data_IF_283095221575
#
_entry.id   IF_283095221575
#
_cell.length_a   1.000
_cell.length_b   1.000
_cell.length_c   1.000
_cell.angle_alpha   90.00
_cell.angle_beta   90.00
_cell.angle_gamma   90.00
#
_symmetry.space_group_name_H-M   'P 1'
#
loop_
_entity.id
_entity.type
_entity.pdbx_description
1 polymer ?
#
# COMPACT_ATOMS: atom_id res chain seq x y z
N UNK A 1 -42.71 -57.32 -32.85
CA UNK A 1 -42.10 -56.41 -32.20
C UNK A 1 -43.02 -55.77 -30.85
N UNK A 2 -43.09 -55.82 -30.13
CA UNK A 2 -44.22 -54.92 -29.04
C UNK A 2 -44.54 -56.18 -27.76
N UNK A 3 -43.68 -56.47 -26.73
CA UNK A 3 -44.03 -56.85 -25.90
C UNK A 3 -42.83 -56.69 -24.48
N UNK A 4 -41.79 -56.64 -25.10
CA UNK A 4 -40.23 -56.39 -23.86
C UNK A 4 -40.28 -55.10 -23.88
N UNK A 5 -41.05 -53.93 -24.29
CA UNK A 5 -40.38 -52.60 -24.39
C UNK A 5 -41.39 -52.21 -23.01
N UNK A 6 -42.87 -52.91 -22.95
CA UNK A 6 -43.70 -52.26 -22.49
C UNK A 6 -44.03 -52.38 -20.66
N UNK A 7 -43.43 -53.75 -20.32
CA UNK A 7 -42.56 -54.28 -19.04
C UNK A 7 -41.90 -53.67 -18.63
N UNK A 8 -40.89 -52.74 -19.28
CA UNK A 8 -39.44 -52.41 -18.44
C UNK A 8 -39.64 -50.80 -18.61
N UNK A 9 -40.73 -50.16 -19.16
CA UNK A 9 -41.05 -48.89 -18.70
C UNK A 9 -42.12 -48.82 -17.55
N UNK A 10 -43.42 -50.12 -17.63
CA UNK A 10 -44.02 -49.91 -16.35
C UNK A 10 -43.46 -50.19 -14.82
N UNK A 11 -42.17 -50.91 -14.48
CA UNK A 11 -41.46 -50.98 -13.57
C UNK A 11 -40.91 -49.69 -13.56
N UNK A 12 -40.28 -48.77 -14.14
CA UNK A 12 -39.78 -47.57 -14.25
C UNK A 12 -40.79 -46.41 -13.49
N UNK A 13 -42.01 -46.51 -14.18
CA UNK A 13 -43.37 -45.66 -13.74
C UNK A 13 -43.82 -45.51 -12.22
N UNK A 14 -43.29 -47.24 -11.26
CA UNK A 14 -43.50 -47.28 -10.14
C UNK A 14 -42.88 -47.04 -9.11
N UNK A 15 -41.38 -46.89 -9.14
CA UNK A 15 -40.24 -46.60 -8.56
C UNK A 15 -40.18 -45.03 -8.18
N UNK A 16 -39.97 -44.22 -9.09
CA UNK A 16 -40.02 -42.76 -9.46
C UNK A 16 -41.38 -42.15 -8.75
N UNK A 17 -42.45 -42.49 -8.81
CA UNK A 17 -43.42 -41.78 -8.12
C UNK A 17 -43.77 -42.18 -6.31
N UNK A 18 -42.84 -43.13 -5.99
CA UNK A 18 -43.60 -43.20 -5.06
C UNK A 18 -41.66 -42.94 -4.11
N UNK A 19 -41.09 -42.09 -5.13
CA UNK A 19 -39.84 -41.72 -4.53
C UNK A 19 -40.11 -40.41 -4.83
N UNK A 20 -40.64 -39.34 -5.24
CA UNK A 20 -41.01 -38.29 -5.56
C UNK A 20 -41.87 -37.81 -4.22
N UNK A 21 -42.80 -38.62 -3.86
CA UNK A 21 -43.90 -38.63 -2.91
C UNK A 21 -43.16 -39.02 -1.44
N UNK A 22 -41.97 -39.80 -1.42
CA UNK A 22 -41.22 -39.85 0.02
C UNK A 22 -39.98 -38.38 0.03
N UNK A 23 -39.62 -38.09 -1.34
CA UNK A 23 -38.41 -36.95 -1.31
C UNK A 23 -39.57 -35.60 -0.97
N UNK A 24 -40.79 -35.20 -1.44
CA UNK A 24 -41.32 -34.65 -1.02
C UNK A 24 -42.06 -34.46 0.63
N UNK A 25 -42.23 -35.94 1.35
CA UNK A 25 -42.46 -35.71 2.60
C UNK A 25 -41.31 -35.46 3.32
N UNK A 26 -39.95 -35.94 2.90
CA UNK A 26 -38.80 -35.81 3.77
C UNK A 26 -38.42 -33.98 3.17
N UNK A 27 -38.81 -33.32 2.27
CA UNK A 27 -38.64 -32.01 2.25
C UNK A 27 -39.82 -31.03 2.97
N UNK A 28 -40.92 -31.66 2.87
CA UNK A 28 -41.84 -31.05 4.60
C UNK A 28 -41.51 -31.20 5.99
N UNK A 29 -40.78 -32.42 6.01
CA UNK A 29 -40.63 -33.11 7.50
C UNK A 29 -39.02 -32.09 7.45
N UNK A 30 -38.38 -32.02 6.62
CA UNK A 30 -37.24 -30.97 6.32
C UNK A 30 -37.58 -29.69 6.80
N UNK A 31 -38.43 -29.06 5.81
CA UNK A 31 -39.00 -27.54 6.19
C UNK A 31 -40.17 -27.89 7.20
N UNK A 32 -40.29 -28.28 8.10
CA UNK A 32 -41.22 -28.26 9.07
C UNK A 32 -39.82 -28.17 10.42
N UNK A 33 -38.73 -29.21 10.20
CA UNK A 33 -37.89 -29.22 11.24
C UNK A 33 -37.02 -27.55 11.22
N UNK A 34 -36.68 -27.24 9.99
CA UNK A 34 -35.92 -25.99 9.38
C UNK A 34 -36.64 -24.35 10.32
N UNK A 35 -37.91 -24.49 10.33
CA UNK A 35 -39.04 -23.71 10.26
C UNK A 35 -39.30 -23.85 12.52
N UNK A 36 -39.27 -25.14 12.61
CA UNK A 36 -39.53 -25.29 14.38
C UNK A 36 -37.64 -24.94 14.81
N UNK A 37 -36.80 -25.15 14.26
CA UNK A 37 -35.29 -24.81 14.50
C UNK A 37 -35.32 -23.06 14.40
N UNK A 38 -35.79 -22.70 13.54
CA UNK A 38 -35.72 -20.70 12.90
C UNK A 38 -36.50 -20.79 14.35
N UNK A 39 -37.70 -20.69 14.24
CA UNK A 39 -38.47 -20.15 16.06
C UNK A 39 -37.28 -20.48 17.30
N UNK A 40 -36.88 -21.41 17.16
CA UNK A 40 -35.57 -21.87 18.72
C UNK A 40 -34.81 -21.14 18.69
N UNK A 41 -34.09 -20.48 17.86
CA UNK A 41 -33.08 -19.51 17.45
C UNK A 41 -33.32 -18.17 17.99
N UNK A 42 -34.42 -17.80 18.57
CA UNK A 42 -34.26 -16.13 18.92
C UNK A 42 -34.44 -16.08 20.25
N UNK A 43 -33.21 -15.58 20.52
CA UNK A 43 -33.19 -14.74 22.20
C UNK A 43 -33.49 -13.63 21.50
N UNK A 44 -34.89 -13.26 21.93
CA UNK A 44 -35.40 -12.00 21.27
C UNK A 44 -34.58 -10.42 21.91
N UNK A 45 -33.28 -10.51 21.49
CA UNK A 45 -32.32 -9.34 21.23
C UNK A 45 -33.46 -8.66 20.03
N UNK A 46 -34.18 -7.89 20.05
CA UNK A 46 -34.72 -6.62 19.45
C UNK A 46 -33.60 -5.63 19.23
N UNK A 47 -33.00 -5.73 17.95
CA UNK A 47 -31.77 -5.02 17.56
C UNK A 47 -32.53 -3.88 17.03
N UNK A 48 -32.81 -2.51 17.50
CA UNK A 48 -33.49 -1.43 16.65
C UNK A 48 -33.17 -1.62 15.50
N UNK A 49 -34.09 -1.24 14.45
CA UNK A 49 -33.47 -0.58 13.07
C UNK A 49 -32.76 -0.13 12.82
N UNK A 50 -32.45 1.11 13.43
CA UNK A 50 -31.60 1.82 14.08
C UNK A 50 -29.68 0.95 13.81
N UNK A 51 -29.66 0.24 14.29
CA UNK A 51 -28.76 -0.63 14.52
C UNK A 51 -28.12 -1.54 13.45
N UNK A 52 -29.36 -1.65 13.07
CA UNK A 52 -28.84 -2.48 11.41
C UNK A 52 -28.13 -1.62 10.52
N UNK A 53 -28.22 -0.69 10.60
CA UNK A 53 -28.27 0.49 9.68
C UNK A 53 -26.19 0.73 10.07
N UNK A 54 -26.36 0.76 11.32
CA UNK A 54 -25.15 1.20 12.56
C UNK A 54 -24.21 -0.17 11.49
N UNK A 55 -24.65 -1.64 11.92
CA UNK A 55 -23.94 -2.56 12.02
C UNK A 55 -23.23 -2.64 10.42
N UNK A 56 -24.59 -2.50 9.09
CA UNK A 56 -24.13 -2.59 7.35
C UNK A 56 -23.15 -1.67 7.42
N UNK A 57 -23.29 -0.07 7.83
CA UNK A 57 -22.57 1.11 7.87
C UNK A 57 -21.33 0.44 8.42
N UNK A 58 -20.63 -0.02 9.58
CA UNK A 58 -19.52 -0.46 10.50
C UNK A 58 -19.09 -1.54 9.57
N UNK A 59 -19.75 -2.47 9.01
CA UNK A 59 -19.16 -3.51 8.05
C UNK A 59 -18.47 -2.95 6.51
N UNK A 60 -19.27 -1.89 6.55
CA UNK A 60 -18.49 -0.98 4.92
C UNK A 60 -17.53 -0.33 5.47
N UNK A 61 -17.38 0.05 6.72
CA UNK A 61 -16.02 1.02 6.65
C UNK A 61 -15.49 0.38 7.42
N UNK A 62 -15.09 -1.05 7.87
CA UNK A 62 -14.56 -2.08 8.15
C UNK A 62 -13.72 -2.90 6.59
N UNK A 63 -14.67 -3.28 5.63
CA UNK A 63 -14.23 -3.61 4.69
C UNK A 63 -13.63 -2.34 3.79
N UNK A 64 -14.15 -1.11 3.44
CA UNK A 64 -13.38 -0.13 3.33
C UNK A 64 -11.78 0.28 4.11
N UNK A 65 -11.69 -0.08 5.39
CA UNK A 65 -10.22 -0.38 6.07
C UNK A 65 -9.67 -1.06 5.65
N UNK A 66 -10.09 -2.39 5.58
CA UNK A 66 -8.90 -3.83 5.30
C UNK A 66 -8.88 -3.49 3.39
N UNK A 67 -9.64 -3.22 2.71
CA UNK A 67 -9.17 -2.81 1.37
C UNK A 67 -8.25 -1.85 0.83
N UNK A 68 -7.84 -0.70 1.91
CA UNK A 68 -7.16 0.38 1.86
C UNK A 68 -5.79 0.04 2.45
N UNK A 69 -5.50 -1.31 3.40
CA UNK A 69 -4.69 -1.95 3.93
C UNK A 69 -3.84 -2.69 3.66
N UNK A 70 -4.87 -2.87 2.13
CA UNK A 70 -4.12 -4.77 1.50
C UNK A 70 -2.56 -4.56 0.44
N UNK A 71 -1.04 -5.39 0.85
CA UNK A 71 -0.32 -5.47 0.13
C UNK A 71 -0.78 -6.17 -1.19
N UNK A 72 0.66 -6.03 -1.61
CA UNK A 72 0.37 -6.37 -3.25
C UNK A 72 0.34 -8.28 -3.36
N UNK A 73 0.04 -8.72 -2.62
CA UNK A 73 0.33 -10.19 -2.15
C UNK A 73 -1.40 -10.45 -1.66
N UNK A 74 -1.95 -9.24 -1.40
CA UNK A 74 -3.91 -9.50 -1.38
C UNK A 74 -4.33 -9.92 -2.25
N UNK A 75 -5.72 -10.60 -2.70
CA UNK A 75 -6.68 -10.21 -3.57
C UNK A 75 -7.15 -8.93 -3.34
N UNK A 76 -7.39 -8.58 -2.82
CA UNK A 76 -7.66 -6.85 -2.45
C UNK A 76 -6.88 -5.59 -3.19
N UNK A 77 -5.71 -6.29 -3.18
CA UNK A 77 -4.94 -5.05 -3.84
C UNK A 77 -5.19 -4.29 -5.15
N UNK A 78 -6.35 -4.81 -5.96
CA UNK A 78 -6.39 -4.43 -7.22
C UNK A 78 -7.90 -3.44 -6.93
N UNK A 79 -8.59 -3.53 -5.62
CA UNK A 79 -9.41 -2.76 -5.52
C UNK A 79 -8.91 -1.57 -4.68
N UNK A 80 -7.75 -1.91 -3.86
CA UNK A 80 -6.72 -0.70 -3.12
C UNK A 80 -6.36 0.08 -4.75
N UNK A 81 -5.63 0.00 -5.36
CA UNK A 81 -5.53 0.94 -6.69
C UNK A 81 -6.47 1.37 -7.28
N UNK A 82 -7.18 0.19 -7.79
CA UNK A 82 -8.81 1.14 -8.43
C UNK A 82 -9.07 2.32 -7.16
N UNK A 83 -9.59 2.06 -6.01
CA UNK A 83 -10.23 3.34 -5.27
C UNK A 83 -9.37 4.03 -4.91
N UNK A 84 -7.63 3.90 -4.50
CA UNK A 84 -6.77 5.72 -4.71
C UNK A 84 -6.38 6.28 -6.03
N UNK A 85 -6.78 5.25 -7.54
CA UNK A 85 -6.68 5.57 -8.61
C UNK A 85 -8.15 6.42 -8.88
N UNK A 86 -9.40 6.33 -8.65
CA UNK A 86 -10.41 6.95 -8.38
C UNK A 86 -10.60 8.20 -7.40
N UNK A 87 -9.67 8.50 -6.32
CA UNK A 87 -9.39 9.61 -5.47
C UNK A 87 -8.43 10.69 -6.04
N UNK A 88 -8.04 10.11 -7.09
CA UNK A 88 -6.89 11.49 -7.75
C UNK A 88 -8.16 12.58 -8.60
N UNK A 89 -9.19 12.16 -8.89
CA UNK A 89 -9.97 13.08 -9.47
C UNK A 89 -10.80 14.52 -8.31
N UNK A 90 -10.85 13.52 -7.05
CA UNK A 90 -10.96 14.22 -6.00
C UNK A 90 -9.96 14.98 -4.98
N UNK A 91 -8.69 14.74 -5.90
CA UNK A 91 -7.73 16.04 -5.00
C UNK A 91 -7.26 16.69 -5.10
N UNK A 92 -6.82 17.94 -4.27
CA UNK A 92 -6.80 18.99 -4.75
C UNK A 92 -5.40 19.76 -5.80
N UNK A 93 -4.54 18.53 -5.54
CA UNK A 93 -3.41 18.36 -6.27
C UNK A 93 -2.92 16.94 -6.88
N UNK A 94 -3.77 17.00 -7.96
CA UNK A 94 -3.47 15.38 -8.29
C UNK A 94 -2.10 14.91 -8.52
N UNK A 95 -1.36 15.64 -9.21
CA UNK A 95 0.09 15.74 -9.36
C UNK A 95 1.17 15.06 -8.20
N UNK A 96 0.94 15.89 -7.89
CA UNK A 96 1.30 15.70 -5.77
C UNK A 96 0.74 14.46 -5.46
N UNK A 97 -0.35 13.76 -5.42
CA UNK A 97 -1.28 13.14 -5.16
C UNK A 97 -0.28 11.76 -5.56
N UNK A 98 -0.43 11.80 -7.19
CA UNK A 98 0.24 10.81 -7.73
C UNK A 98 1.92 10.41 -7.78
N UNK A 99 2.59 11.29 -7.72
CA UNK A 99 3.56 11.43 -7.06
C UNK A 99 3.95 10.53 -6.10
N UNK A 100 3.26 11.39 -4.95
CA UNK A 100 3.65 10.03 -3.56
C UNK A 100 2.84 8.35 -3.97
N UNK A 101 1.69 8.24 -4.82
CA UNK A 101 1.17 7.06 -4.55
C UNK A 101 2.30 6.34 -5.31
N UNK A 102 2.95 6.29 -6.72
CA UNK A 102 4.21 5.97 -7.45
C UNK A 102 5.33 5.42 -6.41
N UNK A 103 5.73 6.88 -5.53
CA UNK A 103 7.09 6.95 -5.02
C UNK A 103 6.43 5.35 -3.83
N UNK A 104 5.48 5.07 -3.15
CA UNK A 104 4.73 4.23 -2.46
C UNK A 104 5.03 2.99 -2.95
N UNK A 105 4.69 2.88 -4.55
CA UNK A 105 4.51 1.69 -5.18
C UNK A 105 6.30 1.14 -5.21
N UNK A 106 7.13 1.69 -6.15
CA UNK A 106 8.53 1.72 -5.83
C UNK A 106 8.55 0.88 -4.37
N UNK A 107 8.93 1.44 -3.34
CA UNK A 107 9.08 1.06 -2.25
C UNK A 107 8.15 -0.16 -2.23
N UNK A 108 7.12 -0.38 -2.40
CA UNK A 108 6.25 -1.70 -1.67
C UNK A 108 7.04 -2.88 -2.72
N UNK A 109 7.02 -2.45 -4.05
CA UNK A 109 7.89 -3.64 -5.15
C UNK A 109 9.14 -3.65 -4.68
N UNK A 110 9.95 -2.78 -4.19
CA UNK A 110 11.14 -3.68 -4.02
C UNK A 110 10.94 -3.99 -2.52
N UNK A 111 10.25 -4.44 -1.49
CA UNK A 111 10.03 -4.77 -0.33
C UNK A 111 10.03 -6.36 -0.89
N UNK A 112 9.16 -6.86 -1.61
CA UNK A 112 8.47 -7.60 -1.75
C UNK A 112 9.65 -8.69 -3.15
N UNK A 113 10.51 -7.79 -3.65
CA UNK A 113 11.60 -8.33 -4.70
C UNK A 113 12.43 -8.85 -3.48
N UNK A 114 12.92 -7.89 -2.68
CA UNK A 114 14.00 -8.46 -1.02
C UNK A 114 12.81 -9.74 -0.72
N UNK A 115 11.52 -10.21 -0.25
CA UNK A 115 11.26 -10.89 0.00
C UNK A 115 11.27 -12.47 -0.80
N UNK A 116 11.33 -12.00 -2.04
CA UNK A 116 11.33 -13.33 -3.12
C UNK A 116 9.95 -13.41 -3.47
N UNK A 117 9.00 -12.49 -3.21
CA UNK A 117 7.85 -12.50 -3.86
C UNK A 117 7.15 -12.04 -5.06
N UNK A 118 7.67 -12.63 -5.85
CA UNK A 118 7.62 -12.40 -7.41
C UNK A 118 6.67 -11.61 -7.68
N UNK A 119 5.31 -12.39 -7.53
CA UNK A 119 4.00 -12.08 -8.21
C UNK A 119 3.64 -10.78 -7.48
N UNK A 120 3.55 -10.96 -6.14
CA UNK A 120 3.34 -9.66 -5.40
C UNK A 120 4.41 -8.30 -5.79
N UNK A 121 5.66 -8.50 -6.19
CA UNK A 121 6.33 -7.47 -6.86
C UNK A 121 5.73 -6.93 -8.28
N UNK A 122 5.72 -8.07 -9.50
CA UNK A 122 5.23 -7.41 -10.50
C UNK A 122 3.54 -6.85 -9.94
N UNK A 123 2.67 -7.19 -9.64
CA UNK A 123 1.29 -6.35 -9.36
C UNK A 123 1.85 -4.68 -8.66
N UNK A 124 2.88 -4.73 -7.87
CA UNK A 124 3.17 -3.61 -7.42
C UNK A 124 4.05 -2.89 -8.85
N UNK A 125 4.18 -3.37 -9.66
CA UNK A 125 5.21 -2.54 -11.04
C UNK A 125 4.17 -2.36 -11.68
N UNK A 126 2.96 -3.18 -11.45
CA UNK A 126 2.22 -2.93 -12.65
C UNK A 126 1.35 -1.70 -12.35
N UNK A 127 0.70 -1.19 -10.44
CA UNK A 127 0.23 -0.77 -10.23
C UNK A 127 1.28 0.57 -10.83
N UNK A 128 2.52 0.68 -10.43
CA UNK A 128 3.42 1.73 -10.46
C UNK A 128 3.33 2.38 -11.52
N UNK A 129 3.31 1.65 -12.76
CA UNK A 129 3.63 1.83 -14.41
C UNK A 129 1.90 2.45 -14.81
N UNK A 130 0.89 2.04 -13.97
CA UNK A 130 -0.38 3.08 -14.26
C UNK A 130 -0.45 4.70 -13.37
N UNK A 131 0.08 4.21 -11.96
CA UNK A 131 0.46 5.85 -11.73
C UNK A 131 0.84 6.65 -12.71
N UNK A 132 2.19 6.52 -13.37
CA UNK A 132 3.00 6.76 -13.97
C UNK A 132 2.37 7.24 -15.49
N UNK A 133 1.58 6.45 -15.96
CA UNK A 133 0.64 6.28 -16.93
C UNK A 133 -0.39 7.69 -16.67
N UNK A 134 -1.13 7.45 -15.63
CA UNK A 134 -2.22 8.62 -15.37
C UNK A 134 -0.99 10.06 -15.17
N UNK A 135 0.24 10.20 -14.57
CA UNK A 135 1.13 11.05 -14.18
C UNK A 135 1.34 12.27 -15.30
N UNK A 136 1.77 10.77 -16.38
CA UNK A 136 1.81 11.66 -18.02
C UNK A 136 0.48 12.58 -18.47
N UNK A 137 -0.49 11.77 -18.21
CA UNK A 137 -1.56 12.20 -18.58
C UNK A 137 -2.57 13.60 -18.17
N UNK A 138 -2.05 13.97 -16.50
CA UNK A 138 -2.26 14.92 -16.09
C UNK A 138 -1.63 16.10 -16.02
N UNK A 139 -0.21 16.05 -16.02
CA UNK A 139 0.81 16.60 -17.00
C UNK A 139 1.16 16.76 -18.21
N UNK A 140 0.83 17.08 -19.19
CA UNK A 140 1.12 17.39 -20.41
C UNK A 140 2.35 18.38 -20.28
N UNK A 141 3.47 17.87 -20.58
CA UNK A 141 4.83 19.31 -20.46
C UNK A 141 4.68 20.41 -21.59
N UNK A 142 4.31 21.43 -20.82
CA UNK A 142 4.02 22.98 -21.37
C UNK A 142 4.49 22.79 -22.17
N UNK A 143 4.40 22.22 -23.28
CA UNK A 143 4.40 22.73 -24.91
C UNK A 143 3.71 24.19 -25.02
N UNK A 144 4.43 25.22 -24.13
CA UNK A 144 4.60 26.78 -25.40
C UNK A 144 5.02 27.41 -24.28
N UNK A 145 6.31 27.87 -23.97
CA UNK A 145 6.91 29.02 -23.57
C UNK A 145 6.94 29.59 -24.57
N UNK A 146 7.02 31.11 -24.35
CA UNK A 146 6.73 32.10 -25.68
C UNK A 146 7.90 32.32 -25.73
N UNK A 147 8.40 31.97 -27.22
CA UNK A 147 9.46 32.06 -28.25
C UNK A 147 10.63 33.13 -27.66
N UNK A 148 11.69 31.84 -28.24
CA UNK A 148 13.07 32.15 -27.98
C UNK A 148 13.69 33.59 -28.77
N UNK A 149 14.10 34.76 -28.31
CA UNK A 149 15.05 35.27 -29.47
C UNK A 149 16.59 35.20 -29.20
N UNK A 150 16.57 35.35 -30.22
CA UNK A 150 18.24 35.19 -30.96
C UNK A 150 19.18 34.21 -30.10
N UNK A 151 19.77 33.79 -30.95
CA UNK A 151 21.28 33.10 -31.17
C UNK A 151 22.05 32.45 -30.29
N UNK A 152 22.21 31.18 -30.60
CA UNK A 152 23.35 30.27 -30.89
C UNK A 152 23.26 29.23 -31.47
N UNK A 153 23.73 28.92 -32.79
CA UNK A 153 23.70 27.89 -33.70
C UNK A 153 25.20 26.65 -32.55
N UNK A 154 24.19 25.58 -32.20
CA UNK A 154 25.09 24.17 -32.02
C UNK A 154 24.33 23.05 -32.61
N UNK A 155 25.16 22.09 -33.38
CA UNK A 155 24.55 21.22 -34.30
C UNK A 155 24.01 19.88 -33.37
N UNK A 156 22.70 19.63 -33.84
CA UNK A 156 22.19 18.05 -34.07
C UNK A 156 22.89 17.30 -34.45
N UNK A 157 22.33 15.73 -33.68
CA UNK A 157 22.62 14.69 -34.52
C UNK A 157 21.55 13.73 -34.54
N UNK A 158 20.68 13.02 -35.42
CA UNK A 158 19.50 12.72 -35.32
C UNK A 158 19.85 11.04 -35.33
N UNK A 159 19.42 10.27 -34.42
CA UNK A 159 19.31 9.27 -34.26
C UNK A 159 19.08 8.21 -35.55
N UNK A 160 19.78 7.86 -36.70
CA UNK A 160 19.39 7.52 -37.86
C UNK A 160 19.80 5.43 -37.23
N UNK A 161 18.92 4.81 -38.18
CA UNK A 161 17.95 3.98 -37.42
C UNK A 161 19.21 2.55 -37.12
N UNK A 162 18.36 1.43 -36.55
CA UNK A 162 18.25 0.23 -36.48
C UNK A 162 19.23 -0.71 -37.74
N UNK A 163 20.33 -1.23 -37.33
CA UNK A 163 20.54 -2.33 -38.38
C UNK A 163 20.39 -3.51 -37.78
N UNK A 164 19.36 -4.08 -38.43
CA UNK A 164 18.60 -5.60 -38.47
C UNK A 164 19.78 -6.40 -39.73
N UNK A 165 20.75 -7.52 -39.29
CA UNK A 165 21.07 -8.75 -39.88
C UNK A 165 22.27 -9.27 -39.84
N UNK A 166 22.00 -10.66 -39.06
CA UNK A 166 22.13 -11.91 -39.42
C UNK A 166 23.95 -12.09 -39.87
N UNK A 167 24.35 -12.76 -39.17
CA UNK A 167 25.99 -13.57 -39.52
C UNK A 167 26.42 -14.49 -39.30
N UNK A 168 26.08 -15.88 -39.14
CA UNK A 168 26.34 -17.23 -38.29
C UNK A 168 27.86 -17.36 -39.11
N UNK A 169 28.45 -17.78 -38.36
CA UNK A 169 30.40 -18.62 -39.00
C UNK A 169 30.92 -19.11 -37.89
N UNK A 170 30.76 -20.09 -37.30
CA UNK A 170 31.62 -21.40 -37.74
C UNK A 170 32.71 -21.69 -36.73
N UNK A 171 32.97 -22.91 -36.52
CA UNK A 171 34.06 -22.88 -35.64
C UNK A 171 35.22 -23.19 -36.48
N UNK A 172 36.51 -22.77 -35.36
CA UNK A 172 37.65 -23.91 -35.99
C UNK A 172 38.62 -23.77 -34.71
N UNK A 173 40.05 -25.18 -35.06
CA UNK A 173 39.98 -25.96 -33.36
C UNK A 173 41.23 -25.26 -32.43
N UNK A 174 41.47 -25.80 -31.21
CA UNK A 174 42.37 -26.14 -30.01
C UNK A 174 43.54 -26.30 -31.05
N UNK A 175 44.68 -25.42 -30.01
CA UNK A 175 45.86 -26.68 -30.02
C UNK A 175 45.78 -26.75 -28.71
N UNK A 176 46.43 -28.32 -28.36
CA UNK A 176 47.12 -28.30 -27.23
C UNK A 176 48.14 -28.78 -27.78
N UNK A 177 49.51 -29.88 -26.93
CA UNK A 177 49.76 -29.29 -25.89
C UNK A 177 50.75 -29.18 -25.78
N UNK A 178 51.85 -28.36 -24.65
CA UNK A 178 52.95 -28.43 -24.21
C UNK A 178 53.30 -29.01 -22.74
N UNK A 179 53.94 -30.21 -22.37
CA UNK A 179 54.21 -30.91 -21.22
C UNK A 179 55.38 -30.43 -20.60
N UNK A 180 54.97 -29.92 -19.48
CA UNK A 180 56.14 -29.23 -18.28
C UNK A 180 56.75 -30.31 -17.84
N UNK A 181 58.45 -30.56 -17.49
CA UNK A 181 58.36 -32.01 -16.66
C UNK A 181 58.53 -32.08 -15.50
N UNK A 182 58.62 -33.25 -15.26
CA UNK A 182 58.76 -34.08 -14.19
C UNK A 182 59.83 -33.21 -12.93
N UNK A 183 59.29 -32.72 -11.51
CA UNK A 183 60.52 -32.45 -10.39
C UNK A 183 61.13 -33.80 -10.10
N UNK A 184 62.53 -33.60 -10.15
CA UNK A 184 63.10 -34.67 -9.51
C UNK A 184 63.30 -34.58 -8.42
N UNK A 185 63.23 -35.93 -7.59
CA UNK A 185 63.40 -36.69 -6.02
C UNK A 185 64.36 -36.27 -5.33
N UNK A 186 64.68 -34.98 -4.19
CA UNK A 186 65.59 -34.65 -3.66
C UNK A 186 65.21 -35.61 -2.26
N UNK A 187 66.36 -36.12 -1.52
CA UNK A 187 66.26 -37.14 -0.62
C UNK A 187 65.37 -36.41 0.80
N UNK A 188 65.06 -37.18 1.21
CA UNK A 188 64.81 -36.92 2.99
C UNK A 188 65.60 -36.62 4.00
N UNK A 189 65.62 -36.05 4.66
CA UNK A 189 66.39 -35.58 5.65
C UNK A 189 65.43 -36.09 7.18
N UNK A 190 65.99 -36.97 7.65
CA UNK A 190 65.76 -37.80 8.75
C UNK A 190 65.46 -36.50 9.97
N UNK A 191 64.64 -36.84 10.80
CA UNK A 191 63.70 -35.98 11.89
C UNK A 191 64.66 -36.31 13.06
N UNK A 192 65.28 -35.54 13.19
CA UNK A 192 65.64 -35.21 14.91
C UNK A 192 64.65 -35.21 16.05
N UNK A 193 64.52 -35.83 16.99
CA UNK A 193 63.90 -35.86 18.49
C UNK A 193 63.51 -34.78 18.68
N UNK A 194 62.04 -34.33 18.50
CA UNK A 194 62.01 -33.25 19.11
C UNK A 194 61.60 -32.64 20.83
N UNK A 195 62.12 -32.03 20.95
CA UNK A 195 62.05 -31.42 22.75
C UNK A 195 60.51 -30.76 22.85
N UNK A 196 59.90 -31.09 24.31
CA UNK A 196 58.58 -31.25 24.26
C UNK A 196 58.27 -29.85 24.93
N UNK A 197 57.83 -28.82 23.76
CA UNK A 197 57.37 -28.01 24.04
C UNK A 197 55.88 -27.47 24.85
N UNK A 198 56.13 -26.37 26.30
CA UNK A 198 55.25 -26.41 27.15
C UNK A 198 53.95 -26.04 26.85
N UNK A 199 52.75 -26.40 27.56
CA UNK A 199 51.40 -26.60 28.16
C UNK A 199 51.14 -24.86 27.11
N UNK A 200 49.84 -25.12 26.28
CA UNK A 200 49.25 -23.84 25.89
C UNK A 200 48.53 -23.18 27.19
N UNK A 201 48.93 -21.58 27.25
CA UNK A 201 48.35 -20.72 28.01
C UNK A 201 46.89 -20.69 27.55
N UNK A 202 45.79 -19.81 28.73
CA UNK A 202 44.49 -19.43 28.63
C UNK A 202 44.13 -18.78 27.56
N UNK A 203 42.99 -19.23 27.22
CA UNK A 203 42.00 -18.19 26.07
C UNK A 203 41.88 -17.22 26.37
N UNK A 204 42.51 -16.25 25.39
CA UNK A 204 41.95 -14.79 25.26
C UNK A 204 40.52 -14.82 25.59
N UNK A 205 39.65 -13.82 26.17
CA UNK A 205 37.89 -14.21 25.80
C UNK A 205 37.96 -12.74 24.42
N UNK A 206 37.27 -13.69 23.63
CA UNK A 206 36.64 -12.77 22.16
C UNK A 206 36.28 -11.66 22.42
N UNK A 207 36.17 -10.38 21.62
CA UNK A 207 35.67 -8.99 22.21
C UNK A 207 33.76 -9.28 21.52
N UNK A 208 33.70 -9.27 22.62
CA UNK A 208 32.01 -8.81 23.04
C UNK A 208 31.54 -7.36 21.88
N UNK A 209 31.17 -7.69 20.68
CA UNK A 209 30.37 -6.68 19.93
C UNK A 209 29.35 -6.37 20.83
N UNK A 210 29.27 -5.16 21.17
CA UNK A 210 28.37 -4.32 21.75
C UNK A 210 27.25 -4.43 20.98
N UNK A 211 25.90 -5.08 21.33
CA UNK A 211 24.80 -5.09 20.80
C UNK A 211 24.09 -3.89 20.78
N UNK A 212 23.40 -3.64 19.07
CA UNK A 212 22.46 -2.09 19.20
C UNK A 212 21.94 -2.02 19.85
N UNK A 213 22.48 -0.72 20.91
CA UNK A 213 21.20 -0.33 22.12
C UNK A 213 19.73 -0.16 21.12
N UNK A 214 18.55 -0.70 21.37
CA UNK A 214 17.34 -0.34 20.96
C UNK A 214 17.18 0.90 21.49
N UNK A 215 16.72 2.10 20.45
CA UNK A 215 16.73 3.31 20.90
C UNK A 215 15.26 3.07 21.36
N UNK A 216 14.90 3.64 21.89
CA UNK A 216 13.72 3.69 23.06
C UNK A 216 12.52 4.09 22.11
N UNK A 217 11.27 3.25 21.74
CA UNK A 217 10.43 4.00 20.35
C UNK A 217 10.23 5.43 21.56
N UNK A 218 9.42 6.42 20.16
CA UNK A 218 9.32 7.45 20.93
C UNK A 218 7.90 7.41 21.20
N UNK A 219 7.50 7.65 22.75
CA UNK A 219 6.21 7.53 23.61
C UNK A 219 5.21 8.75 22.82
N UNK A 220 3.91 8.28 22.62
CA UNK A 220 3.06 9.06 22.40
C UNK A 220 2.97 10.30 23.64
N UNK A 221 2.43 11.46 23.14
CA UNK A 221 2.19 12.79 24.26
C UNK A 221 0.84 13.55 23.53
N UNK A 222 0.15 13.98 24.64
CA UNK A 222 -0.68 14.94 24.28
C UNK A 222 0.30 16.13 24.25
N UNK A 223 -0.53 17.06 23.01
CA UNK A 223 0.20 18.35 22.47
C UNK A 223 -0.52 18.99 22.16
N UNK A 224 -0.91 20.56 22.74
CA UNK A 224 -1.61 21.61 22.30
C UNK A 224 -0.62 22.12 21.24
N UNK A 225 -1.69 22.57 20.21
CA UNK A 225 -1.47 23.09 18.43
C UNK A 225 -2.24 24.26 18.84
N UNK A 226 -1.58 25.53 18.98
CA UNK A 226 -2.12 27.17 18.60
C UNK A 226 -1.78 27.75 17.57
N UNK A 227 -2.47 28.56 16.94
CA UNK A 227 -2.43 29.06 15.66
C UNK A 227 -3.44 30.48 15.38
N UNK A 228 -2.95 30.89 14.36
CA UNK A 228 -3.66 32.19 13.77
C UNK A 228 -4.14 31.37 12.28
N UNK A 229 -5.57 31.92 11.63
CA UNK A 229 -6.36 31.64 11.19
C UNK A 229 -6.61 32.97 10.03
N UNK A 230 -6.05 33.13 9.13
CA UNK A 230 -6.77 34.92 8.14
C UNK A 230 -7.13 34.72 7.10
N UNK A 231 -7.82 35.30 6.69
CA UNK A 231 -8.19 35.19 5.05
C UNK A 231 -6.88 35.67 4.24
N UNK A 232 -6.63 35.82 3.08
CA UNK A 232 -6.11 36.32 2.49
C UNK A 232 -6.20 38.14 2.08
N UNK A 233 -7.01 38.68 2.81
CA UNK A 233 -6.85 39.80 3.17
C UNK A 233 -6.59 40.56 4.51
N UNK A 234 -6.35 39.44 5.23
CA UNK A 234 -5.87 39.77 6.79
C UNK A 234 -6.85 39.50 7.66
N UNK A 235 -7.82 39.70 7.20
CA UNK A 235 -9.15 39.59 8.07
C UNK A 235 -9.08 38.30 8.83
N UNK A 236 -9.66 37.90 10.46
CA UNK A 236 -9.74 37.21 10.92
C UNK A 236 -10.84 36.12 10.90
N UNK A 237 -10.34 34.78 10.40
CA UNK A 237 -11.77 33.97 10.15
C UNK A 237 -12.20 33.38 11.49
N UNK A 238 -13.85 33.30 11.38
CA UNK A 238 -14.53 32.80 12.62
C UNK A 238 -15.74 31.51 11.84
N UNK A 239 -15.11 30.38 12.73
CA UNK A 239 -15.73 29.30 12.45
C UNK A 239 -15.17 28.21 11.89
N UNK A 240 -14.11 28.26 10.97
CA UNK A 240 -13.39 27.46 10.49
C UNK A 240 -13.06 26.47 11.19
N UNK A 241 -13.89 25.19 9.91
CA UNK A 241 -13.10 23.59 10.35
C UNK A 241 -11.87 23.77 10.54
N UNK A 242 -11.21 23.00 11.66
CA UNK A 242 -9.64 22.43 11.51
C UNK A 242 -9.55 20.67 11.75
N UNK A 243 -9.32 20.07 10.77
CA UNK A 243 -8.95 18.81 10.50
C UNK A 243 -7.91 18.21 10.22
N UNK A 244 -7.07 16.91 10.68
CA UNK A 244 -5.90 16.59 10.68
C UNK A 244 -6.12 15.59 9.01
N UNK A 245 -7.62 15.93 8.33
CA UNK A 245 -7.04 14.92 7.12
C UNK A 245 -8.01 16.17 6.12
N UNK A 246 -7.43 16.18 4.83
CA UNK A 246 -8.16 17.14 3.84
C UNK A 246 -10.03 17.16 3.96
N UNK A 247 -10.33 16.07 4.10
CA UNK A 247 -12.12 16.70 4.33
C UNK A 247 -12.73 15.52 5.61
N UNK A 248 -11.57 15.66 6.41
CA UNK A 248 -12.19 15.33 7.86
C UNK A 248 -12.84 15.73 9.13
N UNK A 249 -13.61 15.20 9.61
CA UNK A 249 -14.63 15.68 10.76
C UNK A 249 -14.10 17.12 10.94
N UNK A 250 -14.63 17.91 11.51
CA UNK A 250 -13.68 18.90 12.45
C UNK A 250 -13.37 18.63 13.85
N UNK A 251 -12.56 18.37 14.13
CA UNK A 251 -11.54 18.43 15.42
C UNK A 251 -11.41 18.94 16.25
N UNK A 252 -11.25 20.59 15.22
CA UNK A 252 -11.47 22.00 16.01
C UNK A 252 -12.19 23.21 15.29
N UNK A 253 -12.23 24.32 15.68
CA UNK A 253 -13.21 25.10 15.40
C UNK A 253 -12.18 26.29 15.35
N UNK A 254 -12.17 27.66 14.82
CA UNK A 254 -11.70 28.57 15.24
C UNK A 254 -12.41 29.51 15.55
N UNK A 255 -11.65 30.60 16.42
CA UNK A 255 -12.30 31.77 17.50
C UNK A 255 -11.48 32.74 17.44
N UNK A 256 -12.20 33.87 16.93
CA UNK A 256 -11.62 35.07 16.61
C UNK A 256 -10.20 34.74 16.05
N UNK A 257 -10.04 33.81 14.50
CA UNK A 257 -8.72 33.53 14.17
C UNK A 257 -7.87 33.01 14.93
N UNK A 258 -8.23 32.34 16.10
CA UNK A 258 -7.66 31.59 16.80
C UNK A 258 -7.99 29.92 16.41
N UNK A 259 -6.73 29.22 16.34
CA UNK A 259 -6.79 27.70 16.50
C UNK A 259 -6.28 27.56 17.92
N UNK A 260 -6.94 26.77 18.51
CA UNK A 260 -6.48 26.00 20.23
C UNK A 260 -7.19 24.41 20.33
N UNK A 261 -6.29 23.53 20.08
CA UNK A 261 -6.72 21.98 19.86
C UNK A 261 -5.36 21.17 20.86
N UNK A 262 -6.60 20.11 21.16
CA UNK A 262 -4.97 19.35 21.64
C UNK A 262 -5.48 18.27 20.61
N UNK A 263 -4.12 17.02 20.96
CA UNK A 263 -3.48 16.21 20.15
C UNK A 263 -3.13 15.37 20.36
N UNK A 264 -2.83 14.07 20.14
CA UNK A 264 -1.84 12.78 20.30
C UNK A 264 -0.81 12.59 19.38
N UNK A 265 0.69 13.13 19.54
CA UNK A 265 1.73 12.70 18.84
C UNK A 265 3.50 12.61 19.55
N UNK A 266 3.95 12.22 18.61
CA UNK A 266 5.38 11.46 19.10
C UNK A 266 6.18 12.77 19.06
N UNK A 267 7.06 13.10 19.41
CA UNK A 267 8.54 14.14 19.42
C UNK A 267 9.11 14.04 17.47
N UNK A 268 8.95 14.99 16.76
CA UNK A 268 10.03 14.60 15.92
C UNK A 268 8.57 14.09 14.92
N UNK A 269 7.57 13.70 15.44
CA UNK A 269 6.41 13.80 14.01
C UNK A 269 5.51 14.82 13.61
N UNK A 270 5.83 15.07 12.09
CA UNK A 270 5.43 15.97 11.05
C UNK A 270 3.54 15.61 11.73
N UNK A 271 2.93 16.86 11.76
CA UNK A 271 1.91 17.29 11.56
C UNK A 271 1.29 18.29 10.50
N UNK A 272 -0.12 17.47 9.57
CA UNK A 272 -0.57 18.48 8.87
C UNK A 272 -2.12 18.62 9.17
N UNK A 273 -2.37 20.14 9.45
CA UNK A 273 -3.63 20.21 9.65
C UNK A 273 -3.91 21.08 8.87
N UNK A 274 -5.28 20.51 7.86
CA UNK A 274 -6.15 21.65 6.90
C UNK A 274 -7.76 22.41 8.00
N UNK A 275 -7.46 23.49 6.88
CA UNK A 275 -8.46 24.49 7.56
C UNK A 275 -9.95 24.58 6.30
N UNK A 276 -10.48 24.14 6.73
CA UNK A 276 -11.66 24.94 5.98
C UNK A 276 -12.70 26.01 6.39
N UNK A 277 -13.32 26.93 5.75
CA UNK A 277 -14.55 27.59 5.79
C UNK A 277 -15.43 27.78 4.83
N UNK A 278 -16.69 27.66 4.80
CA UNK A 278 -17.68 27.75 3.46
C UNK A 278 -17.96 29.48 3.72
N UNK A 279 -17.67 30.32 3.08
CA UNK A 279 -18.07 31.60 3.01
C UNK A 279 -18.51 31.85 1.82
N UNK A 280 -19.79 32.79 1.54
CA UNK A 280 -20.34 32.30 0.13
C UNK A 280 -20.36 34.26 -0.11
N UNK A 281 -19.21 35.15 0.75
CA UNK A 281 -19.41 36.14 0.20
C UNK A 281 -18.03 36.43 -0.53
N UNK A 282 -17.21 35.32 -0.04
CA UNK A 282 -15.78 35.39 -0.70
C UNK A 282 -15.39 34.14 -1.46
N UNK A 283 -16.38 33.48 -2.61
CA UNK A 283 -16.21 32.72 -3.73
C UNK A 283 -16.31 31.20 -3.21
N UNK A 284 -17.12 30.93 -2.00
CA UNK A 284 -17.27 29.92 -1.59
C UNK A 284 -16.64 29.00 0.02
N UNK A 285 -15.86 27.99 0.03
CA UNK A 285 -15.18 27.16 0.68
C UNK A 285 -14.26 27.31 0.25
N UNK A 286 -13.10 28.22 1.50
CA UNK A 286 -11.39 28.41 1.49
C UNK A 286 -11.16 27.32 2.24
N UNK A 287 -9.66 27.22 1.70
CA UNK A 287 -8.84 25.79 2.27
C UNK A 287 -7.99 26.71 2.94
N UNK A 288 -7.00 26.07 3.55
CA UNK A 288 -5.69 26.09 3.98
C UNK A 288 -5.04 24.70 4.52
N UNK A 289 -3.88 24.70 4.63
CA UNK A 289 -2.72 23.83 5.11
C UNK A 289 -1.76 24.36 6.43
N UNK A 290 -1.19 23.62 6.98
CA UNK A 290 -0.19 23.88 7.96
C UNK A 290 0.58 22.15 8.00
N UNK A 291 1.96 22.67 7.86
CA UNK A 291 2.76 21.46 8.42
C UNK A 291 3.67 21.74 9.89
N UNK A 292 3.56 20.82 10.53
CA UNK A 292 4.50 21.61 11.64
C UNK A 292 4.92 20.24 12.72
N UNK A 293 6.06 20.34 13.00
CA UNK A 293 6.88 19.20 13.54
C UNK A 293 7.12 19.52 15.07
N UNK A 294 6.55 18.28 15.51
CA UNK A 294 6.22 18.00 17.16
C UNK A 294 7.68 18.74 17.83
N UNK A 295 7.89 19.85 18.28
CA UNK A 295 9.19 19.69 19.36
C UNK A 295 8.87 19.39 21.01
N UNK A 296 8.09 19.71 21.18
CA UNK A 296 7.53 19.38 22.69
C UNK A 296 5.75 19.28 23.01
N UNK A 297 4.97 19.49 24.19
CA UNK A 297 4.02 19.66 24.27
C UNK A 297 2.95 20.51 24.21
N UNK A 298 3.70 21.35 23.55
CA UNK A 298 3.06 23.16 22.96
C UNK A 298 3.80 22.80 21.78
N UNK A 299 2.82 23.16 20.34
CA UNK A 299 3.23 23.57 19.36
C UNK A 299 2.56 24.91 18.82
N UNK A 300 3.39 25.90 17.97
CA UNK A 300 2.98 26.47 17.45
C UNK A 300 2.88 26.44 15.93
N UNK A 301 1.48 26.59 15.53
CA UNK A 301 1.65 26.86 13.44
C UNK A 301 1.44 27.42 12.96
N UNK A 302 2.00 28.78 13.87
CA UNK A 302 1.93 30.03 13.41
C UNK A 302 0.47 30.58 12.63
N UNK A 303 0.46 31.53 11.18
CA UNK A 303 -0.60 31.98 10.91
C UNK A 303 -0.56 31.20 9.38
N UNK A 304 -1.62 30.55 9.78
CA UNK A 304 -2.25 30.01 8.41
C UNK A 304 -3.29 31.22 7.77
N UNK A 305 -3.42 31.30 6.41
CA UNK A 305 -3.99 31.69 5.59
C UNK A 305 -4.72 30.84 4.38
N UNK A 306 -6.50 31.35 4.53
CA UNK A 306 -7.26 31.07 3.65
C UNK A 306 -7.41 31.16 2.57
N UNK A 307 -7.41 30.80 1.00
CA UNK A 307 -7.58 30.92 0.02
C UNK A 307 -8.33 29.89 -0.89
#
# INVERSE_FOLDING_TARGET
MTEDTLTRALGALKGTRMDEVAADQIRRRLEKSWSERAMRRRPRFAIPVFARAFVLAAVVVLFAFTTMRSAADSPLYGARVAVENSLVAFQSDPVGYLSQLYTERVEEAARFEASGNALAASRARDAQSEALRLLNQISPEPNESPEPSASTVITLPSPSPTPDATAVASASPSPEPTATPRPTVARTPTPKPATPTPKPATASPKPVTPRPSVTPAPTPMAIHATGDVLYSDGSRVNGACVSTSLDGMCVAGTINGKIDMQLTAKKGQSITLYVRVYDAARGGTLHGKVTVTVGGPEVLLGTITLR
#
